data_IF_905129246618
#
_entry.id   IF_905129246618
#
_cell.length_a   1.000
_cell.length_b   1.000
_cell.length_c   1.000
_cell.angle_alpha   90.00
_cell.angle_beta   90.00
_cell.angle_gamma   90.00
#
_symmetry.space_group_name_H-M   'P 1'
#
loop_
_entity.id
_entity.type
_entity.pdbx_description
1 polymer ?
#
# COMPACT_ATOMS: atom_id res chain seq x y z
N UNK A 1 6.44 43.89 26.14
CA UNK A 1 7.66 43.76 25.69
C UNK A 1 8.29 42.60 25.58
N UNK A 2 8.15 41.52 24.08
CA UNK A 2 8.98 40.49 23.30
C UNK A 2 8.97 41.08 22.12
N UNK A 3 10.05 40.94 21.07
CA UNK A 3 9.26 41.13 19.42
C UNK A 3 9.10 39.61 18.89
N UNK A 4 8.50 40.06 17.61
CA UNK A 4 8.36 39.18 16.74
C UNK A 4 9.56 39.88 15.83
N UNK A 5 9.91 38.51 15.35
CA UNK A 5 11.05 39.06 14.44
C UNK A 5 10.57 38.54 12.68
N UNK A 6 10.51 39.52 12.06
CA UNK A 6 10.16 39.33 10.95
C UNK A 6 11.67 38.50 9.91
N UNK A 7 10.70 37.85 9.03
CA UNK A 7 11.80 37.15 7.72
C UNK A 7 11.07 37.33 6.38
N UNK A 8 11.96 38.24 5.84
CA UNK A 8 11.45 38.92 4.70
C UNK A 8 11.79 38.12 2.96
N UNK A 9 10.63 37.88 2.40
CA UNK A 9 10.77 37.56 1.03
C UNK A 9 11.68 38.44 0.67
N UNK A 10 12.47 37.87 -0.45
CA UNK A 10 13.30 38.19 -1.23
C UNK A 10 12.57 38.27 -3.39
N UNK A 11 12.89 38.95 -4.06
CA UNK A 11 12.24 39.19 -5.50
C UNK A 11 12.67 38.79 -6.39
N UNK A 12 12.12 38.22 -7.52
CA UNK A 12 12.21 37.16 -8.34
C UNK A 12 13.24 38.34 -9.48
N UNK A 13 14.17 37.65 -10.17
CA UNK A 13 14.83 38.15 -10.66
C UNK A 13 14.46 37.35 -12.26
N UNK A 14 13.96 38.35 -13.66
CA UNK A 14 14.37 37.98 -15.01
C UNK A 14 15.61 37.67 -15.24
N UNK A 15 15.63 36.74 -16.26
CA UNK A 15 17.16 36.66 -16.94
C UNK A 15 16.54 36.26 -18.50
N UNK A 16 16.45 36.63 -19.71
CA UNK A 16 16.34 36.25 -21.34
C UNK A 16 17.25 35.61 -21.49
N UNK A 17 17.06 34.28 -22.24
CA UNK A 17 18.34 34.12 -22.89
C UNK A 17 17.82 32.85 -24.03
N UNK A 18 17.72 33.08 -25.14
CA UNK A 18 17.84 32.49 -26.83
C UNK A 18 17.51 30.94 -26.40
N UNK A 19 16.66 30.77 -27.45
CA UNK A 19 16.27 29.26 -27.82
C UNK A 19 17.30 29.04 -29.58
N UNK A 20 18.43 27.91 -29.03
CA UNK A 20 19.07 27.74 -30.00
C UNK A 20 18.87 25.80 -30.54
N UNK A 21 17.99 26.13 -31.57
CA UNK A 21 17.54 24.68 -31.94
C UNK A 21 18.53 23.79 -31.59
N UNK A 22 17.70 22.15 -31.09
CA UNK A 22 18.85 21.29 -31.52
C UNK A 22 16.90 20.12 -31.48
N UNK A 23 17.22 18.92 -32.59
CA UNK A 23 16.60 18.24 -33.06
C UNK A 23 15.44 16.96 -31.99
N UNK A 24 14.16 16.63 -32.38
CA UNK A 24 13.77 15.78 -31.70
C UNK A 24 13.90 14.29 -31.98
N UNK A 25 14.54 13.53 -31.39
CA UNK A 25 14.80 12.07 -31.72
C UNK A 25 13.38 11.39 -31.32
N UNK A 26 13.09 10.56 -32.30
CA UNK A 26 11.84 10.25 -32.33
C UNK A 26 11.76 8.80 -31.47
N UNK A 27 10.66 9.07 -30.89
CA UNK A 27 10.30 7.20 -30.19
C UNK A 27 9.11 7.20 -30.87
N UNK A 28 7.94 6.20 -30.85
CA UNK A 28 6.93 6.26 -31.48
C UNK A 28 5.85 6.51 -30.29
N UNK A 29 4.96 6.77 -30.38
CA UNK A 29 3.65 6.77 -30.22
C UNK A 29 2.82 5.50 -30.76
N UNK A 30 2.42 4.78 -30.44
CA UNK A 30 1.14 4.00 -30.75
C UNK A 30 -0.09 4.96 -30.29
N UNK A 31 -0.89 4.77 -31.60
CA UNK A 31 -2.24 5.40 -31.05
C UNK A 31 -2.95 4.93 -30.04
N UNK A 32 -3.54 5.47 -29.18
CA UNK A 32 -4.93 4.95 -28.01
C UNK A 32 -6.06 4.86 -29.14
N UNK A 33 -6.61 3.82 -29.17
CA UNK A 33 -8.18 3.92 -29.45
C UNK A 33 -9.08 3.86 -28.02
N UNK A 34 -9.15 4.82 -27.91
CA UNK A 34 -11.00 5.07 -27.65
C UNK A 34 -12.06 4.77 -28.52
N UNK A 35 -12.72 3.77 -28.30
CA UNK A 35 -13.63 3.61 -29.02
C UNK A 35 -14.09 2.55 -28.29
N UNK A 36 -15.94 3.02 -27.77
CA UNK A 36 -16.36 1.65 -27.41
C UNK A 36 -17.29 1.17 -28.06
N UNK A 37 -17.24 -0.01 -28.54
CA UNK A 37 -18.11 -1.18 -29.22
C UNK A 37 -19.57 -1.35 -28.57
N UNK A 38 -20.72 -0.79 -29.57
CA UNK A 38 -21.67 -1.57 -28.46
C UNK A 38 -21.94 -3.01 -28.24
N UNK A 39 -22.40 -2.66 -26.85
CA UNK A 39 -23.39 -4.20 -26.67
C UNK A 39 -24.18 -4.67 -27.55
N UNK A 40 -24.18 -5.82 -28.31
CA UNK A 40 -24.92 -6.88 -28.90
C UNK A 40 -26.12 -7.19 -27.87
N UNK A 41 -26.74 -6.65 -27.58
CA UNK A 41 -27.90 -7.30 -27.41
C UNK A 41 -28.35 -8.83 -27.88
N UNK A 42 -29.03 -9.77 -27.19
CA UNK A 42 -29.56 -10.84 -27.87
C UNK A 42 -29.23 -12.09 -28.14
N UNK A 43 -28.73 -12.95 -27.07
CA UNK A 43 -28.74 -14.35 -26.91
C UNK A 43 -28.24 -15.36 -25.90
N UNK A 44 -29.13 -14.72 -25.07
CA UNK A 44 -29.58 -15.97 -23.67
C UNK A 44 -30.09 -16.94 -24.44
N UNK A 45 -28.89 -18.57 -24.39
CA UNK A 45 -29.60 -19.90 -24.62
C UNK A 45 -30.21 -20.15 -22.85
N UNK A 46 -31.53 -20.62 -22.89
CA UNK A 46 -31.85 -21.27 -21.31
C UNK A 46 -30.90 -22.44 -21.00
N UNK A 47 -30.90 -22.36 -20.04
CA UNK A 47 -30.45 -24.05 -19.76
C UNK A 47 -31.85 -24.55 -19.35
N UNK A 48 -31.59 -25.81 -19.90
CA UNK A 48 -32.99 -26.88 -19.72
C UNK A 48 -32.08 -27.80 -19.02
N UNK A 49 -32.95 -28.09 -18.15
CA UNK A 49 -32.82 -29.42 -16.95
C UNK A 49 -33.28 -30.58 -17.71
N UNK A 50 -32.80 -31.40 -18.08
CA UNK A 50 -33.21 -32.99 -18.68
C UNK A 50 -31.71 -34.25 -18.86
N UNK A 51 -32.28 -35.15 -18.22
CA UNK A 51 -31.41 -36.08 -18.61
C UNK A 51 -31.51 -37.06 -20.21
N UNK A 52 -31.11 -37.20 -20.54
CA UNK A 52 -30.92 -37.79 -21.74
C UNK A 52 -29.63 -38.50 -22.80
N UNK A 53 -29.76 -39.61 -23.97
CA UNK A 53 -28.66 -40.94 -23.30
C UNK A 53 -27.32 -40.86 -24.09
N UNK A 54 -26.71 -41.36 -23.30
CA UNK A 54 -25.20 -41.87 -23.90
C UNK A 54 -25.22 -42.29 -25.48
N UNK A 55 -24.24 -41.10 -26.24
CA UNK A 55 -24.53 -41.64 -27.18
C UNK A 55 -22.74 -42.66 -27.61
N UNK A 56 -23.46 -43.90 -28.51
CA UNK A 56 -22.01 -45.14 -28.37
C UNK A 56 -20.92 -44.89 -28.75
N UNK A 57 -19.15 -44.72 -28.13
CA UNK A 57 -18.28 -45.05 -28.60
C UNK A 57 -18.32 -45.81 -29.77
N UNK A 58 -17.56 -45.09 -31.19
CA UNK A 58 -16.64 -45.57 -32.22
C UNK A 58 -15.48 -47.02 -32.39
N UNK A 59 -16.30 -48.43 -32.40
CA UNK A 59 -15.75 -49.43 -32.83
C UNK A 59 -14.58 -48.99 -33.91
N UNK A 60 -12.96 -48.69 -33.81
CA UNK A 60 -12.25 -49.46 -34.53
C UNK A 60 -11.29 -49.86 -34.06
N UNK A 61 -11.22 -51.45 -34.52
CA UNK A 61 -9.97 -52.67 -34.03
C UNK A 61 -8.99 -52.78 -33.94
N UNK A 62 -8.34 -53.92 -33.27
CA UNK A 62 -7.15 -54.20 -32.84
C UNK A 62 -6.16 -54.28 -33.48
N UNK A 63 -5.71 -53.66 -34.43
CA UNK A 63 -4.50 -53.88 -35.09
C UNK A 63 -3.35 -54.83 -33.89
N UNK A 64 -2.67 -55.48 -34.87
CA UNK A 64 -1.32 -56.61 -34.09
C UNK A 64 -0.32 -55.79 -33.19
N UNK A 65 0.06 -56.77 -32.26
CA UNK A 65 0.78 -55.69 -31.41
C UNK A 65 2.53 -55.72 -31.98
N UNK A 66 2.93 -54.90 -32.35
CA UNK A 66 4.27 -55.21 -32.71
C UNK A 66 5.15 -55.57 -31.70
N UNK A 67 5.57 -56.95 -31.68
CA UNK A 67 6.98 -57.38 -30.51
C UNK A 67 8.08 -56.29 -30.59
N UNK A 68 8.27 -55.80 -29.64
CA UNK A 68 9.55 -54.79 -29.73
C UNK A 68 9.62 -53.44 -28.58
N UNK A 69 9.17 -54.00 -27.36
CA UNK A 69 9.13 -52.79 -26.27
C UNK A 69 10.72 -53.03 -25.84
N UNK A 70 11.79 -52.49 -26.03
CA UNK A 70 13.17 -52.25 -25.50
C UNK A 70 12.87 -53.07 -24.25
N UNK A 71 13.95 -53.24 -23.32
CA UNK A 71 13.41 -53.58 -21.93
C UNK A 71 13.61 -52.17 -20.95
N UNK A 72 12.58 -51.86 -20.31
CA UNK A 72 12.68 -50.79 -19.33
C UNK A 72 14.08 -51.15 -18.59
N UNK A 73 15.26 -50.55 -18.28
CA UNK A 73 16.00 -50.41 -17.55
C UNK A 73 15.51 -50.63 -16.11
N UNK A 74 15.73 -51.12 -15.62
CA UNK A 74 15.36 -51.76 -14.02
C UNK A 74 16.20 -50.48 -13.61
N UNK A 75 15.91 -48.83 -13.71
CA UNK A 75 16.37 -48.65 -12.77
C UNK A 75 16.05 -48.24 -11.60
N UNK A 76 15.76 -48.99 -10.47
CA UNK A 76 15.21 -48.57 -9.25
C UNK A 76 14.95 -47.06 -8.97
N UNK A 77 13.77 -46.48 -8.65
CA UNK A 77 13.65 -45.35 -8.09
C UNK A 77 14.78 -45.23 -6.62
N UNK A 78 15.89 -44.31 -7.65
CA UNK A 78 17.08 -44.49 -6.11
C UNK A 78 16.05 -43.32 -5.21
N UNK A 79 15.65 -43.98 -4.19
CA UNK A 79 15.19 -43.25 -2.89
C UNK A 79 15.63 -41.65 -2.52
N UNK A 80 15.17 -40.90 -2.91
CA UNK A 80 16.05 -38.84 -2.95
C UNK A 80 16.47 -39.07 -1.35
N UNK A 81 17.90 -38.83 -1.58
CA UNK A 81 18.26 -38.87 -0.02
C UNK A 81 17.42 -37.60 0.68
N UNK A 82 17.15 -38.42 1.85
CA UNK A 82 16.24 -37.34 2.85
C UNK A 82 16.93 -36.60 3.33
N UNK A 83 16.30 -34.87 2.79
CA UNK A 83 17.13 -34.13 3.38
C UNK A 83 17.39 -34.39 4.86
N UNK A 84 18.55 -34.01 5.78
CA UNK A 84 18.76 -34.46 7.14
C UNK A 84 17.83 -33.26 7.43
N UNK A 85 17.31 -31.85 7.46
CA UNK A 85 16.66 -31.06 8.06
C UNK A 85 15.20 -31.19 7.47
N UNK A 86 14.64 -31.88 7.30
CA UNK A 86 13.22 -32.73 7.27
C UNK A 86 13.41 -33.75 8.31
N UNK A 87 12.52 -33.23 9.55
CA UNK A 87 12.46 -34.63 10.39
C UNK A 87 11.47 -35.49 9.99
N UNK A 88 11.58 -36.45 10.23
CA UNK A 88 10.67 -37.61 9.72
C UNK A 88 9.70 -37.18 10.07
N UNK A 89 8.23 -37.77 8.93
CA UNK A 89 7.29 -37.00 9.48
C UNK A 89 6.42 -38.03 11.21
N UNK A 90 5.97 -37.37 12.00
CA UNK A 90 5.77 -38.16 13.32
C UNK A 90 4.71 -40.00 13.04
N UNK A 91 5.32 -40.47 13.10
CA UNK A 91 5.01 -42.39 13.26
C UNK A 91 3.13 -42.14 13.52
N UNK A 92 2.36 -42.06 12.95
CA UNK A 92 0.89 -41.99 12.76
C UNK A 92 0.33 -41.30 11.89
N UNK A 93 0.54 -40.87 11.19
CA UNK A 93 0.62 -39.60 10.11
C UNK A 93 0.24 -40.14 8.80
N UNK A 94 0.65 -41.45 8.46
CA UNK A 94 1.01 -42.05 7.09
C UNK A 94 -0.60 -42.58 6.57
N UNK A 95 -1.20 -43.17 7.77
CA UNK A 95 -2.50 -43.67 7.41
C UNK A 95 -3.54 -42.89 6.91
N UNK A 96 -3.84 -42.33 5.67
CA UNK A 96 -4.72 -41.70 5.26
C UNK A 96 -5.87 -43.02 5.46
N UNK A 97 -7.31 -42.05 6.26
CA UNK A 97 -8.01 -43.51 6.16
C UNK A 97 -9.06 -43.45 4.76
N UNK A 98 -9.80 -44.89 4.67
CA UNK A 98 -10.46 -44.34 3.57
C UNK A 98 -11.63 -43.72 3.34
N UNK A 99 -11.93 -43.63 2.39
CA UNK A 99 -12.89 -42.24 2.47
C UNK A 99 -14.60 -42.75 3.01
N UNK A 100 -14.60 -43.74 2.96
CA UNK A 100 -15.81 -44.20 4.29
C UNK A 100 -15.28 -44.01 5.78
N UNK A 101 -14.38 -43.55 6.07
CA UNK A 101 -14.21 -43.63 7.40
C UNK A 101 -14.00 -42.05 7.89
N UNK A 102 -13.74 -40.79 6.72
CA UNK A 102 -13.97 -39.61 6.89
C UNK A 102 -15.06 -39.20 8.06
N UNK A 103 -16.32 -39.42 7.67
CA UNK A 103 -17.81 -39.24 8.23
C UNK A 103 -17.16 -39.63 10.51
N UNK A 104 -16.64 -40.89 10.29
CA UNK A 104 -16.78 -41.61 11.56
C UNK A 104 -15.53 -40.39 12.50
N UNK A 105 -14.13 -40.27 11.76
CA UNK A 105 -13.31 -39.25 12.19
C UNK A 105 -13.65 -37.75 12.45
N UNK A 106 -14.29 -37.18 11.27
CA UNK A 106 -14.89 -35.86 11.57
C UNK A 106 -15.54 -35.72 12.98
N UNK A 107 -16.61 -37.25 13.16
CA UNK A 107 -17.51 -37.16 14.49
C UNK A 107 -16.31 -37.30 15.92
N UNK A 108 -15.23 -38.03 15.51
CA UNK A 108 -14.20 -38.23 16.63
C UNK A 108 -13.85 -36.88 16.90
N UNK A 109 -13.65 -36.43 15.79
CA UNK A 109 -12.62 -34.71 16.15
C UNK A 109 -13.27 -33.71 16.18
N UNK A 110 -14.63 -33.71 16.38
CA UNK A 110 -15.68 -33.25 16.94
C UNK A 110 -16.05 -33.47 18.29
N UNK A 111 -16.52 -34.57 18.74
CA UNK A 111 -16.47 -34.91 19.96
C UNK A 111 -15.31 -35.00 21.14
N UNK A 112 -14.12 -35.18 20.28
CA UNK A 112 -13.36 -35.06 21.27
C UNK A 112 -12.81 -36.46 21.24
N UNK A 113 -13.00 -37.63 20.92
CA UNK A 113 -12.76 -38.88 21.42
C UNK A 113 -11.79 -39.10 20.29
N UNK A 114 -10.80 -40.56 20.82
CA UNK A 114 -9.61 -41.02 20.23
C UNK A 114 -10.29 -41.95 19.10
N UNK A 115 -9.39 -41.62 18.04
CA UNK A 115 -9.57 -42.04 16.74
C UNK A 115 -8.35 -43.18 16.73
N UNK A 116 -8.83 -44.36 15.48
CA UNK A 116 -7.64 -45.01 15.53
C UNK A 116 -6.11 -44.66 14.55
N UNK A 117 -6.79 -43.19 14.17
CA UNK A 117 -5.87 -42.39 13.14
C UNK A 117 -5.29 -41.33 13.73
N UNK A 118 -5.57 -40.85 15.10
CA UNK A 118 -5.42 -39.81 15.74
C UNK A 118 -4.07 -40.38 16.67
N UNK A 119 -2.43 -39.85 16.37
CA UNK A 119 -1.27 -40.22 17.43
C UNK A 119 -2.04 -40.45 18.40
N UNK A 120 -1.31 -41.70 19.12
CA UNK A 120 -1.68 -42.40 20.68
C UNK A 120 -0.73 -41.33 21.47
N UNK A 121 -2.27 -40.75 22.28
CA UNK A 121 -1.74 -39.58 23.26
C UNK A 121 -1.83 -38.33 23.10
N UNK A 122 -2.61 -38.32 21.76
CA UNK A 122 -2.54 -36.71 21.50
C UNK A 122 -4.21 -36.59 21.76
N UNK A 123 -4.28 -35.57 22.95
CA UNK A 123 -5.05 -35.07 23.75
C UNK A 123 -5.35 -33.25 22.88
N UNK A 124 -6.70 -33.20 22.20
CA UNK A 124 -7.39 -32.37 21.54
C UNK A 124 -7.30 -31.47 22.32
N UNK A 125 -7.79 -31.28 23.11
CA UNK A 125 -8.45 -30.19 24.62
C UNK A 125 -6.68 -29.53 25.09
N UNK A 126 -6.02 -29.82 25.08
CA UNK A 126 -4.40 -29.88 24.80
C UNK A 126 -3.76 -29.13 23.31
N UNK A 127 -3.67 -29.80 22.52
CA UNK A 127 -3.71 -28.84 21.28
C UNK A 127 -4.54 -27.84 20.75
N UNK A 128 -5.88 -28.10 20.99
CA UNK A 128 -6.47 -26.64 20.73
C UNK A 128 -6.10 -25.94 21.62
N UNK A 129 -6.11 -26.14 22.63
CA UNK A 129 -5.63 -24.75 23.88
C UNK A 129 -4.32 -24.49 23.67
N UNK A 130 -3.05 -24.95 22.84
CA UNK A 130 -1.80 -24.63 22.05
C UNK A 130 -2.09 -23.96 21.02
N UNK A 131 -2.91 -24.43 20.39
CA UNK A 131 -3.65 -23.59 19.50
C UNK A 131 -3.67 -22.03 19.71
N UNK A 132 -4.87 -22.32 20.07
CA UNK A 132 -5.19 -20.89 20.55
C UNK A 132 -4.59 -19.99 21.77
N UNK A 133 -3.55 -20.67 22.37
CA UNK A 133 -2.44 -19.80 22.92
C UNK A 133 -1.30 -19.46 22.05
N UNK A 134 -1.35 -20.02 20.66
CA UNK A 134 -0.72 -19.39 19.43
C UNK A 134 -0.71 -18.35 18.44
N UNK A 135 -2.32 -18.71 18.67
CA UNK A 135 -2.75 -17.58 17.82
C UNK A 135 -3.22 -16.23 18.56
N UNK A 136 -3.15 -16.11 20.06
CA UNK A 136 -3.70 -15.17 20.66
C UNK A 136 -1.76 -13.89 21.20
N UNK A 137 -1.09 -15.08 21.09
CA UNK A 137 0.13 -14.73 20.72
C UNK A 137 0.23 -13.73 19.53
N UNK A 138 -0.04 -14.32 18.81
CA UNK A 138 -0.06 -13.50 17.38
C UNK A 138 -0.94 -12.49 17.34
N UNK A 139 -1.94 -12.19 17.66
CA UNK A 139 -2.64 -11.08 17.84
C UNK A 139 -2.27 -10.02 18.74
N UNK A 140 -1.47 -10.28 19.74
CA UNK A 140 -0.97 -9.63 21.16
C UNK A 140 0.28 -8.76 20.24
N UNK A 141 0.88 -9.25 19.58
CA UNK A 141 2.08 -9.12 18.89
C UNK A 141 2.14 -7.18 18.84
N UNK A 142 2.51 -6.15 19.72
CA UNK A 142 2.44 -4.91 19.92
C UNK A 142 2.53 -4.09 18.74
N UNK A 143 3.10 -4.20 17.51
CA UNK A 143 3.49 -3.66 16.22
C UNK A 143 2.01 -3.92 15.29
N UNK A 144 0.98 -4.77 15.43
CA UNK A 144 -0.29 -5.30 15.11
C UNK A 144 -0.99 -3.82 14.60
N UNK A 145 -1.64 -3.58 15.51
CA UNK A 145 -2.35 -2.29 15.61
C UNK A 145 -1.74 -0.46 15.38
N UNK A 146 -0.67 -0.91 14.72
CA UNK A 146 0.58 0.00 14.18
C UNK A 146 0.12 0.01 12.87
N UNK A 147 0.13 -1.12 12.36
CA UNK A 147 -0.24 -1.87 11.14
C UNK A 147 -1.26 -1.70 10.44
N UNK A 148 -2.77 -1.64 11.38
CA UNK A 148 -3.97 -1.21 10.96
C UNK A 148 -4.05 -0.23 10.88
N UNK A 149 -3.58 0.43 11.93
CA UNK A 149 -3.56 2.25 11.91
C UNK A 149 -3.12 3.01 10.62
N UNK A 150 -1.98 2.03 10.43
CA UNK A 150 -1.16 2.81 9.01
C UNK A 150 -2.16 2.57 7.96
N UNK A 151 -2.74 1.72 7.78
CA UNK A 151 -3.64 1.02 6.65
C UNK A 151 -4.48 2.22 6.43
N UNK A 152 -4.94 2.39 7.98
CA UNK A 152 -6.72 2.92 7.76
C UNK A 152 -6.25 4.35 7.48
N UNK A 153 -5.05 5.44 7.80
CA UNK A 153 -4.64 6.55 7.40
C UNK A 153 -4.68 6.63 5.65
N UNK A 154 -4.17 5.38 5.19
CA UNK A 154 -4.67 5.25 3.60
C UNK A 154 -5.33 5.45 2.88
N UNK A 155 -6.39 4.50 3.65
CA UNK A 155 -8.13 4.37 3.41
C UNK A 155 -8.48 5.44 3.37
N UNK A 156 -8.33 6.62 4.44
CA UNK A 156 -8.72 7.91 4.55
C UNK A 156 -8.09 8.66 3.63
N UNK A 157 -6.97 8.86 3.57
CA UNK A 157 -6.31 9.70 2.29
C UNK A 157 -6.92 9.54 0.86
N UNK A 158 -7.39 8.36 0.33
CA UNK A 158 -7.88 7.77 -0.69
C UNK A 158 -9.85 8.07 -0.37
N UNK A 159 -10.28 7.82 0.45
CA UNK A 159 -11.87 8.63 0.72
C UNK A 159 -11.71 9.71 0.72
N UNK A 160 -11.08 10.30 1.34
CA UNK A 160 -10.91 11.75 1.37
C UNK A 160 -10.82 12.68 0.17
N UNK A 161 -9.80 12.13 -0.49
CA UNK A 161 -9.35 11.98 -1.57
C UNK A 161 -10.35 12.10 -2.95
N UNK A 162 -11.26 11.24 -2.87
CA UNK A 162 -12.33 10.88 -3.76
C UNK A 162 -13.74 11.71 -3.60
N UNK A 163 -13.92 12.08 -2.16
CA UNK A 163 -15.05 12.97 -1.52
C UNK A 163 -14.62 14.28 -1.96
N UNK A 164 -13.82 14.87 -1.87
CA UNK A 164 -13.47 15.75 -1.75
C UNK A 164 -13.24 16.24 -3.56
N UNK A 165 -12.69 15.47 -4.26
CA UNK A 165 -12.89 15.61 -5.76
C UNK A 165 -14.64 15.71 -6.28
N UNK A 166 -15.49 15.28 -5.72
CA UNK A 166 -16.81 14.84 -5.68
C UNK A 166 -17.69 16.20 -4.84
N UNK A 167 -17.23 16.67 -3.81
CA UNK A 167 -17.19 18.04 -3.57
C UNK A 167 -17.16 19.48 -4.47
N UNK A 168 -15.58 19.47 -5.07
CA UNK A 168 -15.36 19.92 -5.97
C UNK A 168 -16.23 20.59 -7.23
N UNK A 169 -16.76 19.43 -7.66
CA UNK A 169 -17.63 18.96 -8.85
C UNK A 169 -18.81 19.99 -8.35
N UNK A 170 -19.51 19.82 -7.55
CA UNK A 170 -20.67 20.74 -6.91
C UNK A 170 -20.18 22.28 -6.56
N UNK A 171 -19.48 22.55 -5.61
CA UNK A 171 -18.66 23.70 -5.84
C UNK A 171 -18.35 24.52 -6.86
N UNK A 172 -18.02 23.78 -7.56
CA UNK A 172 -18.03 24.45 -9.38
C UNK A 172 -19.32 25.07 -9.69
N UNK A 173 -20.19 23.97 -9.62
CA UNK A 173 -21.07 24.39 -10.12
C UNK A 173 -22.18 25.89 -9.24
N UNK A 174 -22.08 25.73 -7.90
CA UNK A 174 -22.16 27.16 -7.45
C UNK A 174 -21.14 28.46 -7.16
N UNK A 175 -19.79 28.17 -7.52
CA UNK A 175 -18.83 29.32 -7.30
C UNK A 175 -17.34 28.62 -8.39
N UNK A 176 -17.92 28.49 -9.57
CA UNK A 176 -16.57 28.11 -10.32
C UNK A 176 -15.00 28.91 -10.22
N UNK A 177 -15.15 30.35 -9.95
CA UNK A 177 -14.10 31.07 -10.08
C UNK A 177 -13.48 30.71 -8.28
N UNK A 178 -13.93 29.59 -7.96
CA UNK A 178 -13.14 29.64 -6.13
C UNK A 178 -11.98 28.88 -6.04
N UNK A 179 -10.82 29.09 -5.63
CA UNK A 179 -9.36 28.42 -5.24
C UNK A 179 -9.77 26.96 -4.94
N UNK A 180 -9.73 25.68 -5.47
CA UNK A 180 -10.13 24.52 -5.38
C UNK A 180 -8.49 23.86 -4.63
N UNK A 181 -7.63 24.58 -4.67
CA UNK A 181 -6.38 24.28 -3.87
C UNK A 181 -6.56 24.14 -2.33
N UNK A 182 -7.38 24.37 -1.88
CA UNK A 182 -7.06 24.64 -0.24
C UNK A 182 -8.38 23.78 0.56
N UNK A 183 -7.98 22.44 0.22
CA UNK A 183 -9.28 21.61 0.15
C UNK A 183 -9.83 21.64 1.48
N UNK A 184 -9.03 22.34 2.73
CA UNK A 184 -9.82 22.92 4.33
C UNK A 184 -10.59 23.99 4.32
N UNK A 185 -10.15 24.94 3.35
CA UNK A 185 -11.15 25.86 2.84
C UNK A 185 -12.94 25.86 2.57
N UNK A 186 -12.25 24.78 1.18
CA UNK A 186 -13.34 25.17 0.46
C UNK A 186 -14.34 23.67 1.67
N UNK A 187 -13.82 23.07 2.52
CA UNK A 187 -14.77 22.25 2.94
C UNK A 187 -15.42 23.03 4.39
N UNK A 188 -14.33 23.93 4.59
CA UNK A 188 -14.95 24.66 5.94
C UNK A 188 -16.13 25.75 5.58
N UNK A 189 -16.25 26.11 4.23
CA UNK A 189 -17.27 27.74 3.79
C UNK A 189 -18.70 26.40 3.81
N UNK A 190 -18.36 25.89 3.36
CA UNK A 190 -19.37 24.55 2.14
C UNK A 190 -20.42 23.84 3.13
N UNK A 191 -19.43 23.14 4.52
CA UNK A 191 -20.24 22.65 5.58
C UNK A 191 -20.87 23.55 6.29
N UNK A 192 -20.43 24.97 6.34
CA UNK A 192 -20.75 26.10 7.22
C UNK A 192 -22.24 26.39 6.72
N UNK A 193 -22.37 27.41 5.11
CA UNK A 193 -23.01 28.33 4.52
C UNK A 193 -23.73 27.12 3.59
N UNK A 194 -22.81 26.56 3.00
CA UNK A 194 -23.60 25.66 1.52
C UNK A 194 -23.65 26.34 0.24
N UNK A 195 -23.82 27.17 0.08
CA UNK A 195 -24.32 28.05 -1.15
C UNK A 195 -23.26 29.80 -0.98
N UNK A 196 -22.38 30.24 -1.62
CA UNK A 196 -21.85 31.09 -2.19
C UNK A 196 -22.49 32.39 -1.44
N UNK A 197 -23.99 32.43 -1.88
CA UNK A 197 -24.65 33.76 -1.28
C UNK A 197 -25.05 33.65 0.00
N UNK A 198 -25.05 33.20 1.06
CA UNK A 198 -25.24 33.32 1.96
C UNK A 198 -23.94 33.25 3.08
N UNK A 199 -22.63 33.33 2.31
CA UNK A 199 -21.37 33.70 2.96
C UNK A 199 -21.24 35.02 4.20
N UNK A 200 -21.14 35.02 5.15
CA UNK A 200 -21.19 35.87 5.93
C UNK A 200 -20.05 36.40 5.87
N UNK A 201 -19.77 37.79 5.92
CA UNK A 201 -18.59 38.35 5.81
C UNK A 201 -17.64 38.08 7.63
N UNK A 202 -18.24 37.96 8.56
CA UNK A 202 -17.75 38.05 9.62
C UNK A 202 -17.09 36.58 9.77
N UNK A 203 -18.25 35.55 10.22
CA UNK A 203 -17.58 34.39 9.74
C UNK A 203 -16.73 33.94 9.07
N UNK A 204 -16.91 34.09 7.97
CA UNK A 204 -15.94 34.12 6.58
C UNK A 204 -14.32 34.40 7.44
N UNK A 205 -14.54 35.33 7.99
CA UNK A 205 -13.10 36.48 8.26
C UNK A 205 -12.63 35.72 9.64
N UNK A 206 -13.71 34.91 10.81
CA UNK A 206 -12.99 34.38 11.41
C UNK A 206 -12.11 32.99 11.34
N UNK A 207 -12.98 32.09 10.08
CA UNK A 207 -12.62 30.77 9.53
C UNK A 207 -10.95 30.95 8.58
N UNK A 208 -10.76 31.88 8.06
CA UNK A 208 -9.62 32.20 7.18
C UNK A 208 -8.62 33.22 7.02
N UNK A 209 -9.40 34.02 8.08
CA UNK A 209 -8.49 35.46 8.61
C UNK A 209 -8.82 36.60 7.40
N UNK A 210 -8.49 37.97 7.18
CA UNK A 210 -8.94 39.12 7.35
C UNK A 210 -8.62 39.23 5.30
N UNK A 211 -7.53 38.54 5.21
CA UNK A 211 -6.87 39.00 3.70
C UNK A 211 -7.21 37.63 2.97
N UNK A 212 -7.55 36.68 2.89
CA UNK A 212 -7.88 35.81 1.96
C UNK A 212 -9.51 35.64 2.10
N UNK A 213 -10.18 35.82 3.55
CA UNK A 213 -11.89 35.85 3.35
C UNK A 213 -11.78 37.32 2.35
N UNK A 214 -11.27 38.49 2.62
CA UNK A 214 -11.70 39.28 1.56
C UNK A 214 -11.86 39.19 0.16
N UNK A 215 -10.72 38.49 -0.70
CA UNK A 215 -10.67 37.97 -1.67
C UNK A 215 -11.63 36.96 -2.00
N UNK A 216 -12.07 35.73 -1.22
CA UNK A 216 -12.93 34.79 -1.36
C UNK A 216 -14.48 35.80 -1.55
N UNK A 217 -14.45 36.29 -1.00
CA UNK A 217 -16.16 37.32 -0.80
C UNK A 217 -16.13 38.13 -2.26
N UNK A 218 -15.31 39.06 -2.22
CA UNK A 218 -15.00 39.49 -3.47
C UNK A 218 -15.45 38.86 -4.93
N UNK A 219 -14.11 37.55 -4.70
CA UNK A 219 -15.09 36.56 -5.77
C UNK A 219 -16.12 36.18 -6.01
N UNK A 220 -16.80 35.94 -4.82
CA UNK A 220 -18.12 35.08 -4.66
C UNK A 220 -19.16 36.55 -4.97
N UNK A 221 -18.85 37.74 -4.83
CA UNK A 221 -19.70 38.88 -5.38
C UNK A 221 -19.76 38.96 -6.72
N UNK A 222 -19.01 38.42 -7.83
CA UNK A 222 -18.79 38.50 -8.70
C UNK A 222 -18.85 37.14 -9.67
N UNK A 223 -18.65 36.28 -8.55
CA UNK A 223 -19.20 35.22 -9.15
C UNK A 223 -20.72 34.91 -10.04
N UNK A 224 -20.54 33.98 -11.29
CA UNK A 224 -21.48 34.05 -12.09
C UNK A 224 -22.28 31.92 -11.77
N UNK A 225 -21.66 31.71 -10.88
CA UNK A 225 -22.74 30.07 -10.94
C UNK A 225 -23.53 29.99 -9.97
N UNK A 226 -24.24 28.75 -10.56
CA UNK A 226 -25.74 28.13 -9.79
C UNK A 226 -26.40 28.94 -8.88
N UNK A 227 -27.45 29.18 -8.19
CA UNK A 227 -28.02 29.13 -7.41
C UNK A 227 -28.34 27.49 -6.74
N UNK A 228 -27.87 26.86 -5.63
CA UNK A 228 -28.44 25.70 -4.78
C UNK A 228 -29.75 25.91 -4.78
N UNK A 229 -31.08 25.02 -4.54
CA UNK A 229 -31.98 25.07 -3.90
C UNK A 229 -31.44 24.85 -2.04
N UNK A 230 -32.45 24.71 -1.37
CA UNK A 230 -32.25 24.32 -0.08
C UNK A 230 -31.96 22.66 -0.11
N UNK A 231 -32.15 22.38 -0.65
CA UNK A 231 -32.19 20.32 -0.42
C UNK A 231 -30.96 20.56 -1.23
N UNK A 232 -30.95 20.68 -1.95
CA UNK A 232 -28.73 20.77 -2.65
C UNK A 232 -27.91 21.10 -1.82
N UNK A 233 -28.62 22.23 -1.28
CA UNK A 233 -27.52 23.15 -0.09
C UNK A 233 -27.43 22.19 0.85
N UNK A 234 -28.53 21.40 1.82
CA UNK A 234 -27.87 20.65 2.51
C UNK A 234 -27.31 19.30 2.11
N UNK A 235 -27.97 18.73 0.88
CA UNK A 235 -26.47 17.65 0.49
C UNK A 235 -25.57 17.92 0.57
N UNK A 236 -24.81 19.61 -0.33
CA UNK A 236 -23.49 20.23 -0.19
C UNK A 236 -23.15 19.96 1.17
N UNK A 237 -23.92 20.63 1.97
CA UNK A 237 -22.83 21.05 3.59
C UNK A 237 -22.71 19.61 4.38
N UNK A 238 -23.86 18.70 4.35
CA UNK A 238 -23.41 17.13 4.37
C UNK A 238 -21.92 16.49 3.80
N UNK A 239 -22.04 16.29 2.61
CA UNK A 239 -21.11 16.14 2.06
C UNK A 239 -19.67 16.92 2.72
N UNK A 240 -19.57 17.80 2.48
CA UNK A 240 -18.09 19.07 2.64
C UNK A 240 -17.94 18.49 4.02
N UNK A 241 -19.02 18.62 5.24
CA UNK A 241 -18.75 18.53 6.86
C UNK A 241 -18.36 16.78 7.08
N UNK A 242 -18.60 15.93 6.14
CA UNK A 242 -17.77 14.28 6.49
C UNK A 242 -16.78 14.69 5.82
N UNK A 243 -15.95 15.27 4.43
CA UNK A 243 -14.97 15.59 4.45
C UNK A 243 -14.38 16.25 5.29
N UNK A 244 -14.54 17.16 5.76
CA UNK A 244 -14.03 17.54 6.74
C UNK A 244 -13.52 16.95 8.30
N UNK A 245 -14.62 16.25 8.67
CA UNK A 245 -14.48 14.67 9.82
C UNK A 245 -13.67 13.75 9.59
N UNK A 246 -13.31 13.57 7.78
CA UNK A 246 -12.20 12.91 7.33
C UNK A 246 -10.74 13.25 7.50
N UNK A 247 -11.13 14.73 7.52
CA UNK A 247 -9.29 15.36 7.83
C UNK A 247 -9.05 15.39 9.30
N UNK A 248 -9.51 15.82 10.17
CA UNK A 248 -9.58 15.88 11.59
C UNK A 248 -9.78 14.06 11.85
N UNK A 249 -10.07 12.64 11.52
CA UNK A 249 -10.00 11.49 12.06
C UNK A 249 -8.63 11.34 11.36
N UNK A 250 -8.17 11.34 9.88
CA UNK A 250 -6.78 10.95 9.30
C UNK A 250 -5.76 12.08 10.47
N UNK A 251 -6.02 13.17 10.98
CA UNK A 251 -5.08 14.30 11.75
C UNK A 251 -4.59 13.44 12.91
N UNK A 252 -5.94 12.66 13.55
CA UNK A 252 -5.67 12.45 15.06
C UNK A 252 -4.90 10.74 14.66
N UNK A 253 -5.37 10.54 13.84
CA UNK A 253 -4.59 8.82 13.72
C UNK A 253 -3.37 9.15 13.25
N UNK A 254 -2.77 10.29 12.70
CA UNK A 254 -1.60 10.26 12.62
C UNK A 254 -0.47 10.41 13.43
N UNK A 255 -0.95 11.24 14.78
CA UNK A 255 -0.65 11.59 16.16
C UNK A 255 -0.58 10.07 16.69
N UNK A 256 -1.46 9.25 16.85
CA UNK A 256 -1.30 8.36 17.67
C UNK A 256 -0.32 7.08 16.73
N UNK A 257 -0.21 7.09 15.29
CA UNK A 257 0.54 6.37 14.70
C UNK A 257 2.06 6.97 14.81
N UNK A 258 2.59 8.40 15.26
CA UNK A 258 3.74 9.17 15.15
C UNK A 258 4.31 8.29 16.49
N UNK A 259 3.09 8.80 18.03
CA UNK A 259 3.76 7.85 19.35
C UNK A 259 4.20 6.80 19.05
N UNK A 260 2.97 5.87 18.82
CA UNK A 260 3.33 4.16 18.74
C UNK A 260 4.55 4.09 17.62
N UNK A 261 4.91 4.43 16.44
CA UNK A 261 5.97 4.09 16.02
C UNK A 261 7.22 4.44 16.53
N UNK A 262 7.20 5.62 17.34
CA UNK A 262 8.76 6.15 18.31
C UNK A 262 8.55 4.82 19.54
N UNK A 263 7.39 4.61 20.27
CA UNK A 263 7.93 3.77 20.75
C UNK A 263 8.08 2.09 20.57
N UNK A 264 7.41 1.80 19.48
CA UNK A 264 7.54 0.26 18.97
C UNK A 264 9.19 -0.08 17.94
N UNK A 265 9.72 0.91 17.23
CA UNK A 265 10.73 1.30 16.41
C UNK A 265 10.88 2.77 16.47
N UNK A 266 12.09 2.87 17.50
CA UNK A 266 12.58 4.41 17.62
C UNK A 266 14.24 4.60 16.99
N UNK A 267 14.91 3.52 16.27
CA UNK A 267 15.91 3.47 15.80
C UNK A 267 15.56 4.07 14.03
N UNK A 268 14.38 3.30 13.78
CA UNK A 268 14.04 3.58 12.49
C UNK A 268 13.53 4.62 12.50
N UNK A 269 12.61 5.44 13.32
CA UNK A 269 11.89 6.62 13.23
C UNK A 269 12.89 7.80 13.54
N UNK A 270 13.91 7.20 13.66
CA UNK A 270 15.51 8.42 13.70
C UNK A 270 15.65 8.63 12.50
N UNK A 271 15.94 7.55 11.61
CA UNK A 271 16.34 7.89 10.19
C UNK A 271 15.39 8.19 9.06
N UNK A 272 14.02 8.27 9.47
CA UNK A 272 13.04 8.55 8.63
C UNK A 272 11.78 8.82 9.44
N UNK A 273 10.72 9.75 8.99
CA UNK A 273 9.65 10.24 9.47
C UNK A 273 8.69 8.83 10.01
N UNK A 274 8.69 9.07 11.50
CA UNK A 274 7.37 8.13 11.69
C UNK A 274 6.32 7.57 11.09
N UNK A 275 5.59 8.39 10.37
CA UNK A 275 4.62 8.21 9.69
C UNK A 275 4.98 7.12 8.46
N UNK A 276 6.26 7.53 8.02
CA UNK A 276 6.96 6.44 6.75
C UNK A 276 7.39 5.31 7.20
N UNK A 277 8.52 5.68 8.38
CA UNK A 277 8.43 3.91 9.36
C UNK A 277 7.25 3.36 9.34
N UNK A 278 5.90 3.80 9.90
CA UNK A 278 4.74 3.26 10.08
C UNK A 278 4.70 2.06 9.20
N UNK A 279 4.41 3.21 7.60
CA UNK A 279 4.48 2.85 6.42
C UNK A 279 5.00 1.39 5.84
N UNK A 280 6.43 1.63 6.08
CA UNK A 280 7.45 0.06 5.64
C UNK A 280 7.38 -0.72 7.03
N UNK A 281 6.81 -1.05 7.44
CA UNK A 281 6.03 -1.97 8.70
C UNK A 281 4.76 -2.30 7.82
N UNK A 282 4.06 -1.68 7.46
CA UNK A 282 2.27 -1.81 7.11
C UNK A 282 3.26 -2.62 5.99
N UNK A 283 3.45 -2.39 4.96
CA UNK A 283 4.17 -3.22 3.97
C UNK A 283 4.93 -4.64 4.38
N UNK A 284 5.94 -4.34 5.13
CA UNK A 284 6.58 -5.48 5.64
C UNK A 284 5.40 -6.57 6.48
N UNK A 285 4.65 -6.24 6.97
CA UNK A 285 3.38 -6.57 7.55
C UNK A 285 3.71 -6.68 9.26
N UNK A 286 4.97 -7.00 9.49
CA UNK A 286 5.24 -7.27 11.32
C UNK A 286 6.59 -6.54 11.34
N UNK A 287 7.14 -6.03 12.41
CA UNK A 287 8.33 -5.71 12.48
C UNK A 287 9.61 -6.36 12.46
N UNK A 288 9.18 -8.30 12.89
CA UNK A 288 10.03 -9.49 12.68
C UNK A 288 9.99 -9.63 11.53
N UNK A 289 9.01 -9.70 10.30
CA UNK A 289 9.64 -9.72 8.71
C UNK A 289 10.36 -8.22 8.43
N UNK A 290 10.63 -7.09 8.59
CA UNK A 290 10.74 -6.17 8.37
C UNK A 290 12.22 -6.46 8.91
N UNK A 291 13.07 -6.71 10.16
CA UNK A 291 13.91 -7.25 10.42
C UNK A 291 14.47 -7.99 9.46
N UNK A 292 13.73 -8.80 9.21
CA UNK A 292 14.42 -10.41 8.07
C UNK A 292 14.93 -9.78 7.15
N UNK A 293 14.22 -8.71 6.74
CA UNK A 293 14.01 -8.43 5.19
C UNK A 293 15.98 -7.81 4.92
N UNK A 294 16.50 -8.45 3.83
CA UNK A 294 17.39 -7.40 3.49
C UNK A 294 17.50 -5.98 2.92
N UNK A 295 18.74 -5.53 3.01
CA UNK A 295 18.63 -3.86 2.37
C UNK A 295 18.12 -3.54 1.08
N UNK A 296 18.58 -4.51 0.31
CA UNK A 296 17.85 -4.59 -0.86
C UNK A 296 16.51 -4.32 -1.27
N UNK A 297 15.57 -5.56 -0.30
CA UNK A 297 14.60 -5.56 -0.60
C UNK A 297 13.62 -4.29 0.44
N UNK A 298 14.27 -3.76 1.57
CA UNK A 298 13.71 -2.69 2.00
C UNK A 298 13.88 -1.16 0.95
N UNK A 299 15.07 -1.30 0.45
CA UNK A 299 15.08 -0.47 -0.76
C UNK A 299 14.08 -0.20 -1.80
N UNK A 300 13.38 -1.47 -2.14
CA UNK A 300 12.74 -1.60 -3.23
C UNK A 300 11.08 -1.82 -2.67
N UNK A 301 10.54 -2.10 -1.58
CA UNK A 301 9.58 -2.19 -0.97
C UNK A 301 9.06 -1.35 -1.45
N UNK A 302 7.50 -1.54 -1.87
CA UNK A 302 6.13 -0.40 -2.15
C UNK A 302 6.38 -0.21 -4.26
N UNK A 303 7.71 -1.24 -4.52
CA UNK A 303 7.49 -0.66 -6.05
C UNK A 303 7.58 -2.00 -6.78
N UNK A 304 6.17 -3.58 -6.04
CA UNK A 304 6.76 -4.77 -6.44
C UNK A 304 6.36 -4.77 -7.63
N UNK A 305 5.73 -3.54 -8.31
CA UNK A 305 5.12 -4.08 -9.88
C UNK A 305 6.13 -3.73 -10.48
N UNK A 306 6.58 -2.92 -10.45
CA UNK A 306 7.54 -2.16 -11.16
C UNK A 306 9.16 -2.97 -11.33
N UNK A 307 9.07 -3.76 -10.08
CA UNK A 307 10.30 -4.90 -9.63
C UNK A 307 9.84 -6.06 -10.64
N UNK A 308 8.59 -6.69 -10.29
CA UNK A 308 8.16 -7.98 -11.06
C UNK A 308 7.87 -7.37 -12.63
N UNK A 309 8.02 -6.37 -13.46
CA UNK A 309 7.79 -5.75 -14.68
C UNK A 309 9.50 -6.31 -15.23
N UNK A 310 10.18 -5.51 -14.48
CA UNK A 310 11.76 -6.08 -14.46
C UNK A 310 12.28 -7.21 -14.57
N UNK A 311 11.73 -8.13 -13.96
CA UNK A 311 11.83 -9.37 -13.57
C UNK A 311 11.57 -10.20 -14.75
N UNK A 312 10.70 -9.69 -14.97
CA UNK A 312 9.98 -10.57 -16.50
C UNK A 312 10.84 -10.10 -17.51
N UNK A 313 11.09 -8.69 -17.97
CA UNK A 313 11.78 -8.32 -19.03
C UNK A 313 12.92 -7.20 -18.79
N UNK A 314 13.76 -8.31 -18.28
CA UNK A 314 15.10 -7.23 -17.63
C UNK A 314 16.06 -6.89 -18.73
N UNK A 315 15.90 -7.00 -20.21
CA UNK A 315 16.57 -6.16 -21.10
C UNK A 315 15.45 -5.24 -21.88
N UNK A 316 14.63 -4.78 -21.56
CA UNK A 316 13.40 -3.72 -22.00
C UNK A 316 13.40 -2.73 -20.91
N UNK A 317 13.22 -3.43 -19.39
CA UNK A 317 12.71 -2.77 -18.35
C UNK A 317 14.05 -2.61 -17.52
N UNK A 318 14.38 -1.06 -16.62
CA UNK A 318 15.35 -1.18 -15.72
C UNK A 318 14.52 -1.34 -14.60
N UNK A 319 15.11 -2.05 -13.46
CA UNK A 319 14.62 -2.20 -12.21
C UNK A 319 14.71 -0.55 -11.07
N UNK A 320 13.45 -0.55 -10.36
CA UNK A 320 13.20 0.71 -9.84
C UNK A 320 14.61 0.94 -8.70
N UNK A 321 14.72 1.86 -8.88
CA UNK A 321 15.87 2.78 -7.95
C UNK A 321 15.19 2.70 -6.49
N UNK A 322 13.98 2.86 -6.05
CA UNK A 322 13.85 3.03 -5.24
C UNK A 322 12.08 2.63 -4.63
N UNK A 323 11.35 2.34 -3.76
CA UNK A 323 10.29 2.07 -3.82
C UNK A 323 9.71 3.04 -2.20
N UNK A 324 8.81 3.07 -1.31
CA UNK A 324 8.09 3.84 -0.57
C UNK A 324 9.14 4.39 0.22
N UNK A 325 10.60 4.33 0.03
CA UNK A 325 11.75 5.42 0.85
C UNK A 325 11.84 6.49 0.06
N UNK A 326 11.46 6.42 -1.10
CA UNK A 326 11.58 7.67 -1.71
C UNK A 326 10.64 9.29 -1.34
N UNK A 327 9.47 8.68 -0.52
CA UNK A 327 9.16 9.64 0.65
C UNK A 327 9.53 10.63 1.04
N UNK A 328 11.12 9.91 1.41
CA UNK A 328 12.41 10.62 2.43
C UNK A 328 12.34 12.11 1.99
N UNK A 329 12.63 12.93 2.58
CA UNK A 329 13.28 14.26 2.07
C UNK A 329 14.43 13.88 1.06
N UNK A 330 15.02 13.13 1.80
CA UNK A 330 16.31 13.09 1.74
C UNK A 330 16.62 12.21 0.41
N UNK A 331 15.74 11.47 -0.26
CA UNK A 331 15.76 10.88 -1.92
C UNK A 331 15.16 11.80 -2.19
N UNK A 332 13.88 12.17 -2.15
CA UNK A 332 12.95 13.20 -3.28
C UNK A 332 13.96 14.15 -3.10
N UNK A 333 13.96 14.77 -2.18
CA UNK A 333 14.87 16.83 -3.08
C UNK A 333 16.49 16.33 -3.20
N UNK A 334 16.74 14.94 -3.61
CA UNK A 334 18.08 14.99 -4.56
C UNK A 334 17.63 15.01 -5.74
N UNK A 335 19.19 15.28 -6.26
CA UNK A 335 19.10 15.15 -8.20
C UNK A 335 19.19 13.48 -8.60
N UNK A 336 18.41 13.31 -9.89
CA UNK A 336 18.02 12.06 -10.11
C UNK A 336 19.33 11.07 -10.46
N UNK A 337 20.32 11.76 -10.34
CA UNK A 337 21.83 10.43 -10.13
C UNK A 337 21.74 10.03 -9.06
N UNK A 338 21.41 11.00 -7.96
CA UNK A 338 22.16 11.04 -6.71
C UNK A 338 20.69 9.78 -5.64
N UNK A 339 19.83 9.80 -6.47
CA UNK A 339 18.82 9.28 -5.61
C UNK A 339 19.11 7.66 -5.60
N UNK A 340 19.48 6.71 -6.36
CA UNK A 340 19.75 5.68 -6.40
C UNK A 340 20.89 5.19 -5.44
N UNK A 341 22.04 6.10 -5.26
CA UNK A 341 22.85 6.25 -4.26
C UNK A 341 22.50 6.57 -2.77
N UNK A 342 21.79 7.44 -2.71
CA UNK A 342 20.92 7.59 -1.32
C UNK A 342 20.08 6.47 -1.06
N UNK A 343 19.28 6.32 -2.01
CA UNK A 343 18.07 4.58 -2.15
C UNK A 343 18.79 3.93 -0.55
N UNK A 344 20.24 3.24 -1.34
CA UNK A 344 20.59 2.18 -1.13
C UNK A 344 21.36 2.67 0.35
N UNK A 345 21.93 3.37 0.35
CA UNK A 345 22.54 3.88 2.12
C UNK A 345 21.22 4.00 2.84
N UNK A 346 20.57 4.34 2.61
CA UNK A 346 19.33 4.90 3.46
C UNK A 346 18.68 3.13 3.91
N UNK A 347 18.23 2.53 2.37
CA UNK A 347 17.65 1.04 3.13
C UNK A 347 18.72 0.35 3.73
N UNK A 348 19.96 0.38 3.85
CA UNK A 348 21.34 -0.38 4.38
C UNK A 348 21.03 0.14 5.87
N UNK A 349 21.15 1.34 6.53
CA UNK A 349 20.68 1.79 7.87
C UNK A 349 19.20 1.45 8.12
N UNK A 350 18.13 1.60 7.75
CA UNK A 350 17.04 0.97 7.59
C UNK A 350 17.07 -0.34 8.13
N UNK A 351 17.80 -1.29 7.60
CA UNK A 351 17.61 -2.52 7.67
C UNK A 351 18.40 -3.39 8.83
N UNK A 352 19.49 -2.14 9.19
CA UNK A 352 20.10 -2.46 10.61
C UNK A 352 19.65 -1.72 11.47
N UNK A 353 18.66 -0.67 11.74
CA UNK A 353 18.10 -0.09 12.55
C UNK A 353 16.91 -0.88 12.96
N UNK A 354 15.96 -1.20 11.76
CA UNK A 354 14.76 -2.92 12.35
C UNK A 354 15.23 -3.87 12.78
N UNK A 355 16.73 -4.41 12.90
CA UNK A 355 17.37 -5.04 13.46
C UNK A 355 17.63 -5.19 14.93
N UNK A 356 17.82 -3.97 15.42
CA UNK A 356 18.13 -3.43 16.59
C UNK A 356 16.83 -3.20 17.24
N UNK A 357 15.66 -2.50 16.67
CA UNK A 357 14.37 -2.26 17.10
C UNK A 357 13.73 -3.84 17.37
N UNK A 358 13.99 -4.89 16.78
CA UNK A 358 13.65 -5.92 16.93
C UNK A 358 13.91 -6.86 17.86
N UNK A 359 15.31 -7.15 17.85
CA UNK A 359 16.24 -8.12 18.72
C UNK A 359 16.56 -7.54 19.77
N UNK A 360 17.39 -6.49 19.52
CA UNK A 360 17.96 -6.08 20.91
C UNK A 360 17.66 -4.68 21.64
N UNK A 361 16.32 -3.98 21.26
CA UNK A 361 15.73 -2.65 21.20
C UNK A 361 16.73 -1.84 22.25
N UNK A 362 17.86 -1.98 21.83
CA UNK A 362 19.18 -0.68 21.95
C UNK A 362 19.11 0.42 21.29
N UNK A 363 19.29 1.40 21.74
CA UNK A 363 19.28 2.73 20.71
C UNK A 363 21.37 2.37 20.05
N UNK A 364 20.54 2.48 18.85
CA UNK A 364 22.30 2.38 18.16
C UNK A 364 21.68 3.58 17.12
N UNK A 365 20.40 4.88 17.43
CA UNK A 365 20.01 5.67 16.50
C UNK A 365 21.37 6.97 16.06
N UNK A 366 21.99 7.51 17.07
CA UNK A 366 22.75 7.77 16.83
C UNK A 366 24.25 7.85 15.88
N UNK A 367 24.64 6.66 16.22
CA UNK A 367 25.67 6.12 15.08
C UNK A 367 25.30 5.94 13.84
N UNK A 368 23.63 5.10 13.96
CA UNK A 368 23.35 4.96 12.48
C UNK A 368 23.31 6.45 11.67
N UNK A 369 22.96 7.31 12.34
CA UNK A 369 22.64 9.19 11.66
C UNK A 369 23.95 9.17 11.21
N UNK A 370 24.90 9.38 11.97
CA UNK A 370 26.51 9.73 11.74
C UNK A 370 27.36 9.29 10.85
N UNK A 371 26.95 7.47 10.28
CA UNK A 371 26.67 6.65 9.42
C UNK A 371 26.24 7.40 7.90
N UNK A 372 25.34 7.55 8.46
CA UNK A 372 24.63 7.74 7.15
C UNK A 372 25.03 9.42 6.67
N UNK A 373 24.92 10.63 7.44
CA UNK A 373 25.28 11.14 6.93
C UNK A 373 26.35 11.44 6.47
N UNK A 374 27.78 11.11 6.67
CA UNK A 374 29.09 10.33 6.26
C UNK A 374 28.41 10.22 4.94
N UNK A 375 28.02 9.05 4.41
CA UNK A 375 27.76 8.62 2.84
C UNK A 375 27.24 9.97 2.51
N UNK A 376 26.10 10.60 3.06
CA UNK A 376 25.24 11.23 2.23
C UNK A 376 26.15 12.52 1.66
N UNK A 377 27.11 12.77 2.62
CA UNK A 377 28.19 14.24 1.94
C UNK A 377 29.23 13.16 0.89
N UNK A 378 29.50 12.17 1.04
CA UNK A 378 30.45 11.74 0.09
C UNK A 378 29.63 11.36 -1.22
N UNK A 379 28.72 11.24 -1.15
CA UNK A 379 27.82 11.40 -2.93
C UNK A 379 27.17 12.32 -3.29
N UNK A 380 26.92 13.42 -2.65
CA UNK A 380 26.88 15.23 -3.20
C UNK A 380 28.40 15.37 -3.31
N UNK A 381 29.40 15.11 -3.36
CA UNK A 381 30.51 15.79 -3.10
C UNK A 381 31.04 14.95 -4.68
N UNK A 382 30.97 13.49 -3.98
CA UNK A 382 31.53 12.98 -5.73
C UNK A 382 31.07 13.18 -7.06
N UNK A 383 29.28 13.03 -7.25
CA UNK A 383 29.29 13.57 -8.60
C UNK A 383 29.40 15.22 -8.54
N UNK A 384 29.76 16.45 -7.83
CA UNK A 384 30.38 17.60 -8.22
C UNK A 384 31.79 17.50 -8.73
N UNK A 385 32.87 15.92 -9.02
CA UNK A 385 33.95 15.67 -9.32
C UNK A 385 34.33 15.36 -10.70
N UNK A 386 32.47 15.19 -11.32
CA UNK A 386 32.36 14.41 -12.79
C UNK A 386 31.66 15.46 -13.46
#
# INVERSE_FOLDING_TARGET
MVQLMAYGRKPFRKGQKSYGERRPQREGAAPRREGYAPRREGSFAPRREGYGDRRPAPRAGYGERREGFAPRREGGFAKRPMNPNFAPRPEGFDKRPPRREYAKRREAFETGREDRYSPKGFDRGRFLQKAKAGVQKAYTKPDAPLVQATRAIDDLDQSKSLLYQRLCEWVQINFPEMDLKNEETVCMLYAEFGDRKLFDDDKVFQMMGSERGKEILALAKKSFGGDFSDEDRKAVSTLAARVLELFKARTELQAYVEGKARKEMPNVCELVDPLLAARLLSLAGNLKNLSEMPASTVQVIGAENALFKHLKDKRRVSPPKHGIIFQSPLINGAPFSQRGKIARALATKLSIAARADYYTKRDISPKLKADLEKRLKEIREGDKAE
#
